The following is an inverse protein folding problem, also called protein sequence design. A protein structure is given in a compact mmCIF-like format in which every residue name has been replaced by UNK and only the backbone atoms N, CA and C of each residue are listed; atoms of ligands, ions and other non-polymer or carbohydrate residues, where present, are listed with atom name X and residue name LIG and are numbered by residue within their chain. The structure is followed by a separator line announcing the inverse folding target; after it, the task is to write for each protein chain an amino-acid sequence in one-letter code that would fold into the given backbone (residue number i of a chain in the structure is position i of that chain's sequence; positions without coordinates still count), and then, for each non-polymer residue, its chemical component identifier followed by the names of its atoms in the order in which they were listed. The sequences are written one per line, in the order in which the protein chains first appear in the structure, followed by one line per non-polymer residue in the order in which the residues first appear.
data_IF_006058663395
#
_entry.id   IF_006058663395
#
_cell.length_a   1.000
_cell.length_b   1.000
_cell.length_c   1.000
_cell.angle_alpha   90.00
_cell.angle_beta   90.00
_cell.angle_gamma   90.00
#
_symmetry.space_group_name_H-M   'P 1'
#
loop_
_entity.id
_entity.type
_entity.pdbx_description
1 polymer ?
#
# COMPACT_ATOMS: atom_id res chain seq x y z
N UNK A 1 21.06 2.08 15.72
CA UNK A 1 19.72 2.10 14.29
C UNK A 1 18.55 2.00 15.15
N UNK A 2 17.82 2.73 14.33
CA UNK A 2 16.07 3.46 14.45
C UNK A 2 15.55 1.96 14.57
N UNK A 3 15.32 1.43 15.17
CA UNK A 3 14.25 0.49 15.25
C UNK A 3 13.15 0.09 14.11
N UNK A 4 12.78 -0.51 13.63
CA UNK A 4 11.44 -0.80 12.58
C UNK A 4 10.72 -0.83 13.32
N UNK A 5 9.13 0.08 13.29
CA UNK A 5 8.06 0.05 13.71
C UNK A 5 6.85 -1.21 13.15
N UNK A 6 6.18 -1.71 14.00
CA UNK A 6 5.09 -2.42 13.22
C UNK A 6 4.07 -2.08 13.78
N UNK A 7 3.28 -1.61 12.47
CA UNK A 7 1.71 -1.65 12.23
C UNK A 7 0.92 -2.00 11.63
N UNK A 8 -0.43 -1.79 11.58
CA UNK A 8 -1.32 -2.35 11.09
C UNK A 8 -2.40 -1.63 10.20
N UNK A 9 -2.49 -2.29 9.00
CA UNK A 9 -3.76 -1.26 7.61
C UNK A 9 -5.34 -1.47 8.62
N UNK A 10 -5.84 -0.53 8.56
CA UNK A 10 -7.48 -0.52 9.13
C UNK A 10 -8.26 -1.16 9.08
N UNK A 11 -7.78 -1.33 7.20
CA UNK A 11 -9.15 -2.02 6.80
C UNK A 11 -8.71 -3.32 6.89
N UNK A 12 -7.79 -4.05 6.94
CA UNK A 12 -7.37 -5.27 7.66
C UNK A 12 -8.29 -5.87 8.75
N UNK A 13 -8.47 -5.58 9.39
CA UNK A 13 -9.52 -5.80 10.37
C UNK A 13 -11.09 -5.97 10.35
N UNK A 14 -11.38 -5.44 9.04
CA UNK A 14 -13.12 -5.71 8.20
C UNK A 14 -13.79 -5.38 9.52
N UNK A 15 -13.83 -4.12 10.35
CA UNK A 15 -14.44 -3.66 11.20
C UNK A 15 -15.07 -2.44 10.36
N UNK A 16 -15.83 -1.69 10.00
CA UNK A 16 -16.64 -1.04 9.77
C UNK A 16 -16.53 -0.04 10.45
N UNK A 17 -16.60 0.14 11.59
CA UNK A 17 -16.20 1.35 12.24
C UNK A 17 -15.07 1.59 12.76
N UNK A 18 -14.52 3.02 12.29
CA UNK A 18 -13.37 3.31 12.57
C UNK A 18 -13.17 3.40 14.02
N UNK A 19 -14.20 3.87 14.89
CA UNK A 19 -13.35 3.72 16.33
C UNK A 19 -12.99 2.44 17.02
N UNK A 20 -13.72 1.69 16.71
CA UNK A 20 -13.75 0.22 17.30
C UNK A 20 -12.47 -0.58 16.47
N UNK A 21 -12.38 0.23 15.39
CA UNK A 21 -11.11 -0.09 14.68
C UNK A 21 -9.68 0.40 16.12
N UNK A 22 -10.12 1.56 15.64
CA UNK A 22 -9.03 1.55 16.47
C UNK A 22 -8.65 1.05 17.78
N UNK A 23 -9.02 0.99 18.59
CA UNK A 23 -9.70 0.74 19.78
C UNK A 23 -9.28 -0.60 19.52
N UNK A 24 -9.64 -1.89 18.66
CA UNK A 24 -9.27 -2.93 18.77
C UNK A 24 -7.52 -3.30 18.52
N UNK A 25 -7.01 -2.08 17.60
CA UNK A 25 -5.68 -1.89 17.31
C UNK A 25 -4.99 -1.85 18.26
N UNK A 26 -5.75 -0.85 18.65
CA UNK A 26 -4.93 -0.76 20.51
C UNK A 26 -4.55 -1.50 21.50
N UNK A 27 -6.08 -1.90 21.87
CA UNK A 27 -6.14 -2.45 22.89
C UNK A 27 -6.07 -3.76 23.04
N UNK A 28 -6.54 -4.66 21.71
CA UNK A 28 -6.38 -6.05 21.89
C UNK A 28 -5.10 -6.12 20.64
N UNK A 29 -4.58 -5.54 20.12
CA UNK A 29 -3.01 -5.90 19.39
C UNK A 29 -2.29 -5.07 20.00
N UNK A 30 -2.53 -4.63 20.70
CA UNK A 30 -1.24 -4.02 21.03
C UNK A 30 -0.20 -3.23 20.54
N UNK A 31 -0.87 -2.28 19.29
CA UNK A 31 -0.04 -1.78 17.99
C UNK A 31 0.00 0.12 18.35
N UNK A 32 0.78 0.62 18.22
CA UNK A 32 1.11 2.05 18.49
C UNK A 32 0.83 3.14 16.57
N UNK A 33 0.94 1.98 15.89
CA UNK A 33 1.17 2.69 14.92
C UNK A 33 0.10 1.72 14.10
N UNK A 34 -0.48 2.77 12.81
CA UNK A 34 -1.57 2.55 11.86
C UNK A 34 -1.19 3.13 10.39
N UNK A 35 -1.51 2.45 9.16
CA UNK A 35 -1.96 2.42 7.70
C UNK A 35 -3.21 2.93 7.38
N UNK A 36 -3.61 4.59 7.34
CA UNK A 36 -5.41 4.43 7.54
C UNK A 36 -5.53 4.26 6.61
N UNK A 37 -6.38 4.07 6.39
CA UNK A 37 -7.51 3.68 4.71
C UNK A 37 -8.44 4.41 4.33
N UNK A 38 -8.35 5.23 3.32
CA UNK A 38 -9.55 5.86 2.41
C UNK A 38 -10.33 5.38 1.15
N UNK A 39 -11.05 4.57 1.73
CA UNK A 39 -12.07 3.85 0.24
C UNK A 39 -13.53 4.17 0.46
N UNK A 40 -13.80 4.56 1.48
CA UNK A 40 -15.40 5.57 0.97
C UNK A 40 -15.18 6.74 1.58
N UNK A 41 -16.28 7.56 1.58
CA UNK A 41 -16.61 8.66 1.22
C UNK A 41 -16.02 9.21 2.87
N UNK A 42 -15.61 8.75 3.94
CA UNK A 42 -15.16 9.30 4.78
C UNK A 42 -13.68 10.64 5.10
N UNK A 43 -12.85 10.39 3.62
CA UNK A 43 -12.74 11.89 3.61
C UNK A 43 -13.14 13.18 3.53
N UNK A 44 -14.90 13.45 2.99
CA UNK A 44 -15.15 14.68 3.09
C UNK A 44 -15.70 14.64 4.49
N UNK A 45 -15.77 14.11 5.70
CA UNK A 45 -15.41 14.65 7.26
C UNK A 45 -14.08 14.55 7.30
N UNK A 46 -13.60 15.25 6.99
CA UNK A 46 -11.81 15.29 7.20
C UNK A 46 -11.59 15.58 8.97
N UNK A 47 -12.71 16.32 9.72
CA UNK A 47 -11.97 16.75 10.94
C UNK A 47 -12.70 15.77 12.28
N UNK A 48 -13.85 14.90 11.77
CA UNK A 48 -14.11 13.62 11.65
C UNK A 48 -13.13 12.36 12.32
N UNK A 49 -12.39 12.54 11.29
CA UNK A 49 -11.27 11.40 11.27
C UNK A 49 -10.05 11.83 12.22
N UNK A 50 -9.78 12.94 11.46
CA UNK A 50 -8.65 13.35 12.31
C UNK A 50 -8.85 13.34 14.06
N UNK A 51 -9.71 13.61 14.67
CA UNK A 51 -10.06 13.84 16.19
C UNK A 51 -10.39 12.75 16.20
N UNK A 52 -11.29 11.36 15.71
CA UNK A 52 -10.98 10.23 16.25
C UNK A 52 -9.24 9.58 16.11
N UNK A 53 -8.67 9.74 15.23
CA UNK A 53 -7.31 9.38 15.11
C UNK A 53 -6.59 9.99 16.20
N UNK A 54 -6.85 11.33 16.24
CA UNK A 54 -5.99 12.22 17.73
C UNK A 54 -6.31 11.32 19.15
N UNK A 55 -7.62 11.31 19.64
CA UNK A 55 -7.93 10.52 20.68
C UNK A 55 -7.49 9.07 20.53
N UNK A 56 -7.17 8.69 19.93
CA UNK A 56 -7.02 7.13 19.97
C UNK A 56 -5.72 6.80 20.39
N UNK A 57 -4.77 8.12 20.39
CA UNK A 57 -3.25 8.36 20.55
C UNK A 57 -2.40 7.25 19.21
N UNK A 58 -3.07 6.87 18.37
CA UNK A 58 -2.03 6.17 17.67
C UNK A 58 -1.67 6.67 16.30
N UNK A 59 -0.51 6.32 16.25
CA UNK A 59 0.34 7.16 14.74
C UNK A 59 0.10 6.68 13.67
N UNK A 60 -0.33 7.43 12.58
CA UNK A 60 -0.49 7.35 10.93
C UNK A 60 1.12 7.04 10.62
N UNK A 61 1.33 6.47 10.25
CA UNK A 61 2.46 6.05 9.38
C UNK A 61 2.49 6.40 8.02
N UNK A 62 1.02 6.06 7.05
CA UNK A 62 0.88 6.52 5.96
C UNK A 62 -0.96 7.23 5.72
N UNK A 63 -1.50 7.31 4.33
CA UNK A 63 -2.58 6.98 4.23
C UNK A 63 -2.70 6.45 3.69
N UNK A 64 -4.40 5.75 3.05
CA UNK A 64 -3.90 4.76 1.68
C UNK A 64 -5.33 5.31 1.10
N UNK A 65 -5.50 5.16 -0.48
CA UNK A 65 -6.57 5.37 -0.91
C UNK A 65 -7.04 3.84 -2.16
N UNK A 66 -8.22 4.05 -1.59
CA UNK A 66 -9.09 3.00 -2.99
C UNK A 66 -10.19 3.94 -3.66
N UNK A 67 -10.55 3.16 -4.89
CA UNK A 67 -11.61 3.92 -5.51
C UNK A 67 -12.56 3.06 -5.51
N UNK A 68 -14.07 3.59 -5.88
CA UNK A 68 -15.17 3.16 -6.43
C UNK A 68 -15.25 2.61 -7.57
N UNK A 69 -15.85 1.50 -8.21
CA UNK A 69 -15.79 0.85 -9.02
C UNK A 69 -14.47 0.01 -9.88
N UNK A 70 -13.11 -0.05 -8.60
CA UNK A 70 -12.43 -1.09 -8.60
C UNK A 70 -13.15 -2.26 -8.33
N UNK A 71 -12.35 -3.06 -9.84
CA UNK A 71 -12.79 -4.52 -9.57
C UNK A 71 -12.08 -5.43 -9.50
N UNK A 72 -11.93 -5.99 -8.85
CA UNK A 72 -11.42 -7.32 -8.52
C UNK A 72 -11.28 -8.61 -8.38
N UNK A 73 -12.43 -9.07 -9.32
CA UNK A 73 -13.21 -10.08 -9.52
C UNK A 73 -11.76 -10.78 -10.17
N UNK A 74 -11.29 -10.80 -11.44
CA UNK A 74 -10.43 -10.90 -11.96
C UNK A 74 -8.66 -10.43 -12.13
N UNK A 75 -7.45 -10.40 -12.89
CA UNK A 75 -6.73 -9.72 -13.28
C UNK A 75 -7.00 -9.02 -13.45
N UNK A 76 -7.84 -9.16 -15.06
CA UNK A 76 -7.84 -8.43 -16.11
C UNK A 76 -8.72 -7.36 -15.80
N UNK A 77 -9.84 -7.61 -14.96
CA UNK A 77 -11.04 -6.37 -14.46
C UNK A 77 -10.31 -5.90 -13.75
N UNK A 78 -9.52 -5.74 -13.05
CA UNK A 78 -8.47 -4.62 -12.25
C UNK A 78 -7.23 -3.89 -13.34
N UNK A 79 -7.14 -4.63 -14.39
CA UNK A 79 -6.46 -4.27 -15.28
C UNK A 79 -7.22 -2.87 -16.01
N UNK A 80 -8.32 -2.75 -15.85
CA UNK A 80 -9.71 -2.72 -16.70
C UNK A 80 -10.06 -1.48 -15.56
N UNK A 81 -10.24 -1.39 -14.66
CA UNK A 81 -10.92 -0.55 -13.30
C UNK A 81 -9.90 -0.01 -12.70
N UNK A 82 -8.69 -0.56 -12.46
CA UNK A 82 -8.02 0.05 -11.40
C UNK A 82 -7.27 1.79 -11.51
N UNK A 83 -6.89 2.06 -10.06
CA UNK A 83 -5.83 3.20 -10.31
C UNK A 83 -6.44 4.06 -11.27
N UNK A 84 -5.24 4.85 -12.10
CA UNK A 84 -5.53 5.80 -12.36
C UNK A 84 -5.43 6.61 -14.34
N UNK A 85 -5.98 4.81 -14.81
CA UNK A 85 -5.79 4.33 -15.89
C UNK A 85 -6.78 4.87 -16.54
N UNK A 86 -8.22 4.42 -16.48
CA UNK A 86 -9.27 5.00 -16.71
C UNK A 86 -9.95 6.19 -16.98
N UNK A 87 -10.29 6.60 -18.67
CA UNK A 87 -10.36 7.80 -18.82
C UNK A 87 -11.65 8.80 -17.98
N UNK A 88 -12.76 7.74 -18.13
CA UNK A 88 -13.79 8.69 -17.43
C UNK A 88 -14.11 8.60 -15.78
N UNK A 89 -13.38 8.27 -15.14
CA UNK A 89 -13.19 8.31 -13.80
C UNK A 89 -11.93 8.82 -13.37
N UNK A 90 -11.18 9.16 -14.09
CA UNK A 90 -9.56 10.00 -13.83
C UNK A 90 -9.79 11.20 -12.93
N UNK A 91 -10.92 12.33 -13.40
CA UNK A 91 -11.00 13.24 -12.44
C UNK A 91 -11.26 13.36 -11.09
N UNK A 92 -12.32 12.39 -11.22
CA UNK A 92 -13.11 11.75 -9.87
C UNK A 92 -12.45 11.74 -8.97
N UNK A 93 -11.02 10.78 -9.02
CA UNK A 93 -10.43 9.84 -8.61
C UNK A 93 -9.07 10.77 -8.22
N UNK A 94 -8.70 11.48 -9.41
CA UNK A 94 -8.02 12.51 -8.96
C UNK A 94 -8.09 13.84 -8.15
N UNK A 95 -9.46 14.15 -7.46
CA UNK A 95 -9.84 15.17 -6.89
C UNK A 95 -10.06 14.80 -5.25
N UNK A 96 -10.37 13.26 -5.23
CA UNK A 96 -10.46 12.47 -4.04
C UNK A 96 -9.09 12.18 -3.86
N UNK A 97 -7.97 11.69 -4.52
CA UNK A 97 -6.80 11.90 -4.39
C UNK A 97 -6.14 13.08 -3.48
N UNK A 98 -6.52 14.20 -4.00
CA UNK A 98 -5.97 16.02 -3.78
C UNK A 98 -6.50 16.33 -2.26
N UNK A 99 -8.11 15.78 -2.13
CA UNK A 99 -8.80 16.18 -0.73
C UNK A 99 -8.15 15.47 0.19
N UNK A 100 -7.65 14.11 0.18
CA UNK A 100 -6.94 12.84 1.07
C UNK A 100 -5.61 13.75 1.57
N UNK A 101 -4.87 14.19 0.05
CA UNK A 101 -3.57 14.53 1.18
C UNK A 101 -3.75 15.97 1.39
N UNK A 102 -4.77 16.99 1.19
CA UNK A 102 -4.95 17.79 2.08
C UNK A 102 -5.44 17.41 4.20
N UNK A 103 -5.70 16.15 3.86
CA UNK A 103 -6.33 15.58 5.35
C UNK A 103 -4.69 14.84 6.10
N UNK A 104 -3.91 14.20 5.02
CA UNK A 104 -2.13 13.57 5.09
C UNK A 104 -2.06 14.24 6.39
N UNK A 105 -1.01 15.32 5.86
CA UNK A 105 -0.20 15.93 7.26
C UNK A 105 -0.69 16.32 8.29
N UNK A 106 -2.13 16.38 8.64
CA UNK A 106 -2.97 16.38 9.92
C UNK A 106 -2.79 15.76 10.43
N UNK A 107 -3.03 14.14 9.71
CA UNK A 107 -2.38 13.34 11.03
C UNK A 107 -1.11 12.75 11.10
N UNK A 108 -0.16 13.85 10.55
CA UNK A 108 1.41 13.37 11.26
C UNK A 108 2.31 12.87 10.23
N UNK A 109 1.63 12.52 8.93
CA UNK A 109 2.41 11.64 7.70
C UNK A 109 2.40 12.62 6.94
N UNK A 110 3.52 12.03 5.78
CA UNK A 110 3.76 13.22 4.70
C UNK A 110 3.89 11.66 3.60
N UNK A 111 2.91 10.87 3.60
CA UNK A 111 3.21 9.19 2.88
C UNK A 111 1.55 9.34 2.47
N UNK A 112 1.01 9.28 1.28
CA UNK A 112 -0.22 8.72 0.36
C UNK A 112 0.39 7.51 0.08
N UNK A 113 -0.45 6.28 0.08
CA UNK A 113 -0.40 5.39 -0.91
C UNK A 113 -1.81 4.93 -1.72
N UNK A 114 -1.12 4.17 -2.58
CA UNK A 114 -2.41 3.74 -3.76
C UNK A 114 -1.71 2.75 -4.73
N UNK A 115 -2.62 2.16 -5.16
CA UNK A 115 -2.76 1.20 -6.54
C UNK A 115 -2.75 2.57 -7.49
N UNK A 116 -1.62 2.17 -8.31
CA UNK A 116 -1.61 3.36 -9.45
C UNK A 116 -2.51 3.19 -10.58
N UNK A 117 -2.63 1.80 -11.06
CA UNK A 117 -3.27 1.00 -12.22
C UNK A 117 -2.28 0.37 -12.55
N UNK A 118 -2.54 -0.68 -13.24
CA UNK A 118 -1.69 -1.22 -14.74
C UNK A 118 -0.89 -0.29 -15.57
N UNK A 119 0.75 -0.10 -15.22
CA UNK A 119 1.73 0.55 -16.35
C UNK A 119 1.72 -0.41 -17.49
N UNK A 120 1.59 -0.08 -18.44
CA UNK A 120 1.88 -0.43 -19.43
C UNK A 120 3.35 -0.90 -20.01
N UNK A 121 3.35 -2.58 -20.19
CA UNK A 121 5.32 -2.51 -19.80
C UNK A 121 5.70 -2.05 -21.22
N UNK A 122 4.52 -2.25 -22.29
CA UNK A 122 5.57 -1.69 -23.59
C UNK A 122 5.40 -0.20 -23.51
N UNK A 123 6.39 0.82 -23.61
CA UNK A 123 6.38 1.86 -23.26
C UNK A 123 6.24 2.71 -24.44
N UNK A 124 5.77 2.35 -25.83
CA UNK A 124 5.16 2.71 -26.67
C UNK A 124 3.83 2.43 -26.95
N UNK A 125 3.07 2.08 -26.27
CA UNK A 125 1.45 2.04 -25.26
C UNK A 125 1.53 3.65 -25.81
N UNK A 126 0.41 4.32 -26.24
CA UNK A 126 -0.22 5.17 -25.53
C UNK A 126 -0.46 5.38 -24.12
N UNK A 127 -1.18 4.71 -24.07
CA UNK A 127 -1.31 4.29 -22.60
C UNK A 127 -0.42 4.63 -21.66
N UNK A 128 0.87 4.32 -21.44
CA UNK A 128 1.79 4.56 -20.94
C UNK A 128 2.42 5.91 -21.37
N UNK A 129 2.28 7.01 -21.85
CA UNK A 129 2.14 8.32 -21.95
C UNK A 129 1.17 8.97 -21.28
N UNK A 130 -0.14 8.33 -21.06
CA UNK A 130 -1.13 8.85 -20.12
C UNK A 130 -0.76 8.46 -19.23
N UNK A 131 -0.40 6.98 -18.56
CA UNK A 131 -0.26 7.22 -17.25
C UNK A 131 1.23 7.80 -16.65
N UNK A 132 2.04 8.42 -17.40
CA UNK A 132 3.21 9.82 -16.83
C UNK A 132 2.79 10.35 -16.42
N UNK A 133 1.99 11.27 -17.38
CA UNK A 133 1.31 12.63 -17.09
C UNK A 133 0.31 12.59 -16.17
N UNK A 134 -0.94 11.60 -15.98
CA UNK A 134 -1.46 11.50 -14.82
C UNK A 134 -0.83 11.00 -13.60
N UNK A 135 0.13 10.54 -13.36
CA UNK A 135 1.40 10.14 -12.09
C UNK A 135 2.01 11.70 -12.23
N UNK A 136 2.29 12.67 -13.00
CA UNK A 136 3.19 13.56 -12.72
C UNK A 136 1.93 14.83 -12.38
N UNK A 137 0.54 14.92 -12.77
CA UNK A 137 -0.41 15.78 -12.17
C UNK A 137 -0.55 15.59 -10.88
N UNK A 138 -0.64 13.69 -10.66
CA UNK A 138 -1.23 13.37 -9.10
C UNK A 138 0.26 14.11 -8.08
N UNK A 139 1.58 13.68 -7.99
CA UNK A 139 2.90 14.03 -7.92
C UNK A 139 3.04 15.69 -7.75
N UNK A 140 2.41 16.71 -8.59
CA UNK A 140 2.72 18.08 -8.01
C UNK A 140 1.80 18.71 -7.57
N UNK A 141 0.32 18.26 -7.25
CA UNK A 141 -0.20 18.43 -6.41
C UNK A 141 -0.39 18.02 -5.16
N UNK A 142 0.81 16.78 -5.31
CA UNK A 142 0.79 16.10 -3.44
C UNK A 142 1.98 16.92 -3.16
N UNK A 143 2.82 17.25 -3.66
CA UNK A 143 3.96 18.16 -3.53
C UNK A 143 3.38 19.28 -3.45
N UNK A 144 2.50 19.77 -3.59
CA UNK A 144 2.26 21.68 -3.31
C UNK A 144 1.99 21.08 -1.76
N UNK A 145 1.57 20.06 -1.30
CA UNK A 145 0.92 19.78 0.24
C UNK A 145 1.67 18.90 1.17
N UNK A 146 3.45 19.20 0.60
CA UNK A 146 4.32 18.29 1.15
C UNK A 146 4.21 16.70 1.18
N UNK A 147 3.08 16.25 0.28
CA UNK A 147 3.01 15.15 0.44
C UNK A 147 3.60 13.88 -0.05
N UNK A 148 3.95 12.92 -0.61
CA UNK A 148 4.88 11.67 -1.48
C UNK A 148 3.45 10.78 -2.03
N UNK A 149 3.49 11.00 -3.50
CA UNK A 149 2.68 9.77 -4.07
C UNK A 149 3.56 8.35 -3.56
N UNK A 150 3.00 7.58 -2.87
CA UNK A 150 4.17 6.28 -3.09
C UNK A 150 2.92 5.12 -3.39
N UNK A 151 3.44 4.53 -4.94
CA UNK A 151 2.82 3.64 -5.83
C UNK A 151 2.87 1.93 -4.45
N UNK A 152 2.19 1.55 -4.66
CA UNK A 152 1.93 -0.04 -4.16
C UNK A 152 2.91 -0.72 -5.21
N UNK A 153 3.20 -1.92 -5.12
CA UNK A 153 3.81 -2.92 -6.05
C UNK A 153 2.96 -4.23 -6.13
N UNK A 154 3.08 -4.89 -7.79
CA UNK A 154 2.10 -5.88 -7.36
C UNK A 154 1.68 -6.56 -8.91
N UNK A 155 1.32 -4.88 -9.71
CA UNK A 155 0.63 -4.95 -10.63
C UNK A 155 2.28 -5.06 -11.93
N UNK A 156 3.08 -4.33 -11.89
CA UNK A 156 3.80 -4.05 -12.41
C UNK A 156 5.29 -4.99 -12.33
N UNK A 157 6.14 -5.36 -13.07
CA UNK A 157 7.46 -5.92 -12.39
C UNK A 157 8.40 -4.39 -11.73
N UNK A 158 9.22 -4.91 -10.95
CA UNK A 158 10.24 -4.32 -10.34
C UNK A 158 10.94 -2.94 -11.35
N UNK A 159 11.72 -3.88 -12.38
CA UNK A 159 11.86 -3.19 -13.53
C UNK A 159 10.82 -1.98 -14.45
N UNK A 160 9.80 -2.27 -14.31
CA UNK A 160 8.62 -1.60 -15.41
C UNK A 160 8.33 -0.32 -14.29
N UNK A 161 8.53 -0.47 -13.08
CA UNK A 161 8.32 0.16 -11.64
C UNK A 161 8.93 1.21 -11.61
N UNK A 162 10.62 1.19 -11.56
CA UNK A 162 11.49 2.08 -11.34
C UNK A 162 11.47 2.83 -12.90
N UNK A 163 11.53 2.31 -14.14
CA UNK A 163 11.32 3.22 -15.58
C UNK A 163 10.05 3.53 -15.85
N UNK A 164 9.05 3.49 -15.00
CA UNK A 164 7.62 4.50 -15.16
C UNK A 164 7.88 5.78 -13.74
N UNK A 165 8.40 5.07 -12.72
CA UNK A 165 9.15 6.30 -11.99
C UNK A 165 10.12 7.17 -12.25
N UNK A 166 11.04 6.63 -12.85
CA UNK A 166 12.65 8.00 -13.60
C UNK A 166 11.04 8.31 -14.58
N UNK A 167 10.40 8.01 -15.54
CA UNK A 167 9.42 8.89 -16.48
C UNK A 167 8.60 9.75 -15.82
N UNK A 168 8.05 9.64 -14.89
CA UNK A 168 7.47 10.60 -14.04
C UNK A 168 8.20 11.54 -13.90
N UNK A 169 9.76 11.06 -12.93
CA UNK A 169 10.29 12.05 -12.72
C UNK A 169 10.16 13.40 -11.64
N UNK A 170 9.49 13.04 -10.67
CA UNK A 170 9.11 13.93 -9.27
C UNK A 170 10.12 13.18 -8.68
N UNK A 171 10.34 13.76 -7.61
CA UNK A 171 11.36 13.48 -6.36
C UNK A 171 10.21 13.42 -5.07
N UNK A 172 9.22 13.18 -5.26
CA UNK A 172 8.31 13.23 -4.53
C UNK A 172 7.52 11.69 -4.53
N UNK A 173 8.35 10.91 -5.66
CA UNK A 173 7.63 9.82 -5.90
C UNK A 173 8.22 8.60 -4.96
N UNK A 174 7.41 7.43 -4.67
CA UNK A 174 8.33 6.17 -3.97
C UNK A 174 7.40 4.96 -3.72
N UNK A 175 7.89 4.16 -3.62
CA UNK A 175 7.54 2.69 -3.45
C UNK A 175 6.37 2.53 -1.99
N UNK A 176 5.42 1.59 -1.90
CA UNK A 176 4.83 0.97 -0.99
C UNK A 176 5.27 -0.70 -1.39
N UNK A 177 5.98 -1.13 -0.71
CA UNK A 177 6.90 -2.49 -1.00
C UNK A 177 5.60 -3.41 -0.56
N UNK A 178 5.09 -4.01 -1.54
CA UNK A 178 3.96 -5.35 -0.86
C UNK A 178 4.33 -6.30 -1.37
N UNK A 179 5.23 -7.47 -0.82
CA UNK A 179 5.43 -9.07 -1.22
C UNK A 179 4.25 -10.06 -1.91
N UNK A 180 3.40 -9.88 -1.58
CA UNK A 180 2.36 -10.66 -1.41
C UNK A 180 1.44 -10.34 -2.68
N UNK A 181 1.57 -8.91 -3.00
CA UNK A 181 0.73 -8.59 -4.62
C UNK A 181 1.52 -8.83 -5.67
N UNK A 182 3.08 -8.75 -5.23
CA UNK A 182 3.51 -9.87 -6.41
C UNK A 182 3.38 -10.94 -6.96
N UNK A 183 3.17 -11.60 -5.99
CA UNK A 183 2.62 -13.39 -5.88
C UNK A 183 1.22 -13.50 -6.11
N UNK A 184 0.28 -12.69 -5.83
CA UNK A 184 -1.23 -12.47 -6.14
C UNK A 184 -1.28 -12.30 -7.47
N UNK A 185 -0.52 -11.19 -8.04
CA UNK A 185 -0.51 -10.67 -9.62
C UNK A 185 0.85 -11.68 -10.45
N UNK A 186 1.11 -12.03 -10.17
CA UNK A 186 1.97 -13.77 -10.60
C UNK A 186 3.04 -12.26 -10.90
N UNK A 187 3.79 -11.62 -10.74
CA UNK A 187 5.04 -10.41 -10.97
C UNK A 187 5.90 -10.17 -10.31
N UNK A 188 7.27 -10.73 -11.02
CA UNK A 188 8.02 -11.23 -9.74
C UNK A 188 8.29 -11.70 -8.82
N UNK A 189 9.79 -11.58 -8.14
CA UNK A 189 10.05 -12.27 -6.80
C UNK A 189 10.07 -11.29 -6.17
N UNK A 190 9.75 -11.84 -4.92
CA UNK A 190 9.55 -10.44 -3.98
C UNK A 190 10.49 -10.20 -2.96
N UNK A 191 11.52 -10.70 -3.17
CA UNK A 191 13.06 -11.27 -2.21
C UNK A 191 13.98 -10.35 -3.08
N UNK A 192 13.60 -10.60 -4.63
CA UNK A 192 14.86 -9.89 -5.59
C UNK A 192 14.07 -8.53 -5.61
N UNK A 193 12.94 -8.12 -6.08
CA UNK A 193 12.09 -6.78 -5.69
C UNK A 193 12.23 -5.52 -4.54
N UNK A 194 12.57 -6.26 -3.60
CA UNK A 194 13.20 -5.59 -2.47
C UNK A 194 14.45 -4.63 -2.46
N UNK A 195 15.31 -5.74 -3.53
CA UNK A 195 16.72 -5.49 -3.13
C UNK A 195 17.05 -3.88 -4.37
N UNK A 196 15.91 -4.83 -5.51
CA UNK A 196 16.21 -3.26 -6.71
C UNK A 196 15.38 -2.16 -6.95
N UNK A 197 13.97 -2.30 -5.76
CA UNK A 197 13.48 -1.03 -4.98
C UNK A 197 14.29 -0.15 -3.77
N UNK A 198 14.83 -0.63 -3.31
CA UNK A 198 15.52 -0.60 -2.28
C UNK A 198 15.11 1.11 -1.78
N UNK A 199 16.18 2.39 -2.45
CA UNK A 199 15.92 3.65 -1.97
C UNK A 199 14.58 4.58 -1.78
N UNK A 200 14.10 3.48 -3.12
CA UNK A 200 12.62 4.56 -2.95
C UNK A 200 11.61 3.69 -2.48
N UNK A 201 12.10 2.67 -1.41
CA UNK A 201 10.91 2.20 -0.90
C UNK A 201 10.44 3.17 0.55
N UNK A 202 9.22 3.75 0.44
CA UNK A 202 9.29 4.81 1.29
C UNK A 202 8.20 3.74 2.78
N UNK A 203 7.35 3.13 2.40
CA UNK A 203 6.46 2.07 2.97
C UNK A 203 6.56 0.87 2.73
N UNK A 204 5.85 -0.13 3.73
CA UNK A 204 6.07 -1.48 3.09
C UNK A 204 4.61 -1.97 3.87
N UNK A 205 3.80 -2.93 3.02
CA UNK A 205 3.46 -3.78 3.71
C UNK A 205 3.89 -5.35 4.18
N UNK A 206 3.31 -5.63 5.00
CA UNK A 206 3.74 -6.64 5.83
C UNK A 206 2.57 -8.35 5.05
N UNK A 207 2.50 -8.81 4.17
CA UNK A 207 1.49 -9.66 3.16
C UNK A 207 2.13 -10.89 3.01
N UNK A 208 0.97 -12.18 3.31
CA UNK A 208 2.14 -13.04 2.47
C UNK A 208 0.79 -13.96 1.91
N UNK A 209 1.45 -14.57 0.73
CA UNK A 209 0.48 -14.77 -0.33
C UNK A 209 1.34 -16.39 -1.23
N UNK A 210 0.91 -17.20 -1.55
CA UNK A 210 1.25 -18.43 -2.71
C UNK A 210 1.00 -18.05 -4.10
N UNK A 211 1.45 -18.42 -5.08
CA UNK A 211 1.67 -18.44 -6.35
C UNK A 211 0.55 -19.19 -7.09
N UNK A 212 -0.38 -18.74 -7.87
CA UNK A 212 -1.33 -18.93 -8.73
C UNK A 212 -0.52 -20.54 -9.79
N UNK A 213 -1.18 -21.37 -10.07
CA UNK A 213 -0.68 -22.34 -10.90
C UNK A 213 -0.52 -21.72 -12.50
N UNK A 214 -1.60 -20.43 -13.15
CA UNK A 214 -1.18 -19.42 -13.83
C UNK A 214 -0.91 -18.42 -13.46
N UNK A 215 0.39 -17.91 -13.40
CA UNK A 215 0.91 -16.40 -12.71
C UNK A 215 0.46 -15.50 -14.25
N UNK A 216 -0.12 -14.35 -13.35
CA UNK A 216 -0.55 -12.89 -14.52
C UNK A 216 -1.72 -13.63 -15.07
N UNK A 217 -2.74 -14.88 -14.96
CA UNK A 217 -3.66 -15.10 -15.81
C UNK A 217 -4.69 -15.18 -14.52
N UNK A 218 -4.27 -16.04 -13.40
CA UNK A 218 -5.44 -15.97 -12.11
C UNK A 218 -4.73 -15.53 -10.84
N UNK A 219 -5.35 -15.27 -10.04
CA UNK A 219 -4.75 -14.77 -8.76
C UNK A 219 -4.15 -15.67 -8.11
N UNK A 220 -3.19 -15.62 -7.27
CA UNK A 220 -2.44 -16.48 -6.41
C UNK A 220 -3.76 -16.00 -4.92
N UNK A 221 -3.23 -16.94 -4.05
CA UNK A 221 -3.64 -17.14 -2.88
C UNK A 221 -3.32 -16.12 -1.76
N UNK A 222 -4.33 -15.14 -1.23
CA UNK A 222 -3.12 -14.97 0.30
C UNK A 222 -3.75 -15.41 1.33
N UNK A 223 -2.32 -15.93 2.20
CA UNK A 223 -2.18 -16.36 3.55
C UNK A 223 -1.98 -15.63 4.81
N UNK A 224 -1.89 -16.51 5.66
CA UNK A 224 -1.30 -16.10 7.37
C UNK A 224 -0.15 -15.67 6.92
N UNK A 225 0.29 -14.37 7.21
CA UNK A 225 2.12 -13.64 7.23
C UNK A 225 2.71 -14.86 7.90
N UNK A 226 3.97 -15.52 6.71
CA UNK A 226 5.14 -16.05 7.31
C UNK A 226 4.03 -17.55 6.88
N UNK A 227 3.38 -17.88 6.78
CA UNK A 227 2.47 -19.36 5.59
C UNK A 227 2.68 -19.51 4.28
N UNK A 228 2.86 -18.54 3.56
CA UNK A 228 3.13 -18.25 1.97
C UNK A 228 4.53 -18.39 1.44
N UNK A 229 4.76 -17.35 0.38
CA UNK A 229 6.22 -17.57 -0.48
C UNK A 229 6.62 -16.82 -0.81
N UNK A 230 6.61 -15.47 -0.41
CA UNK A 230 7.33 -14.27 -0.02
C UNK A 230 8.71 -14.33 0.54
N UNK A 231 8.85 -15.27 1.67
CA UNK A 231 9.69 -15.51 2.31
C UNK A 231 10.21 -14.07 3.73
N UNK A 232 9.21 -13.88 4.06
CA UNK A 232 9.01 -13.03 4.82
C UNK A 232 10.42 -12.62 5.93
N UNK A 233 11.23 -13.64 6.56
CA UNK A 233 12.12 -13.57 7.03
C UNK A 233 13.20 -12.75 6.34
N UNK A 234 13.38 -13.61 5.18
CA UNK A 234 14.56 -12.88 3.63
C UNK A 234 14.30 -11.04 3.50
N UNK A 235 12.82 -10.80 3.44
CA UNK A 235 12.44 -9.31 3.27
C UNK A 235 13.04 -8.70 4.80
N UNK A 236 12.70 -8.97 5.80
CA UNK A 236 13.06 -7.74 6.73
C UNK A 236 14.35 -8.04 7.05
N UNK A 237 15.07 -9.13 6.72
CA UNK A 237 16.53 -9.01 6.77
C UNK A 237 17.32 -7.93 5.65
N UNK A 238 16.63 -7.95 4.60
CA UNK A 238 16.85 -7.31 3.31
C UNK A 238 16.39 -5.78 3.84
N UNK A 239 15.88 -5.30 4.23
CA UNK A 239 14.93 -4.22 4.49
C UNK A 239 15.85 -3.39 5.70
N UNK A 240 16.19 -4.05 6.49
CA UNK A 240 17.39 -4.11 7.92
C UNK A 240 18.70 -3.58 7.25
N UNK A 241 19.16 -4.78 6.28
CA UNK A 241 20.62 -4.29 5.61
C UNK A 241 20.31 -3.33 4.95
N UNK A 242 19.19 -2.73 4.14
CA UNK A 242 19.44 -1.31 3.48
C UNK A 242 19.10 -0.28 4.22
N UNK A 243 19.20 -0.19 5.45
CA UNK A 243 19.13 0.73 6.17
C UNK A 243 17.40 1.29 6.27
N UNK A 244 16.52 0.72 6.33
CA UNK A 244 15.07 1.09 6.15
C UNK A 244 14.53 1.10 7.45
N UNK A 245 14.00 1.81 7.93
CA UNK A 245 13.73 2.25 9.26
C UNK A 245 12.23 2.88 9.17
N UNK A 246 11.17 2.81 8.36
CA UNK A 246 9.75 3.11 8.44
C UNK A 246 9.01 1.62 9.18
N UNK A 247 7.38 1.96 9.01
CA UNK A 247 7.12 1.38 9.21
C UNK A 247 6.68 -0.50 8.47
N UNK A 248 6.26 -1.62 9.08
CA UNK A 248 6.34 -2.66 9.01
C UNK A 248 4.41 -2.63 8.70
N UNK A 249 3.65 -2.26 8.14
CA UNK A 249 2.16 -2.52 8.13
C UNK A 249 1.81 -3.54 7.98
N UNK A 250 0.97 -4.75 9.08
CA UNK A 250 0.45 -5.34 8.55
C UNK A 250 -0.96 -5.86 7.94
N UNK A 251 -0.70 -6.21 6.43
CA UNK A 251 -1.70 -6.67 5.76
C UNK A 251 -2.46 -7.62 5.91
N UNK A 252 -3.81 -7.69 5.80
CA UNK A 252 -4.66 -9.27 5.74
C UNK A 252 -6.28 -8.49 5.38
N UNK A 253 -6.30 -9.40 3.75
CA UNK A 253 -7.55 -8.81 2.91
C UNK A 253 -8.24 -10.09 3.01
N UNK A 254 -7.33 -11.43 3.12
CA UNK A 254 -8.42 -12.90 3.31
C UNK A 254 -9.16 -13.38 4.78
N UNK A 255 -9.50 -14.41 4.31
CA UNK A 255 -9.88 -14.86 5.62
C UNK A 255 -11.29 -14.24 6.47
N UNK A 256 -11.47 -15.14 7.79
CA UNK A 256 -12.09 -14.82 8.28
C UNK A 256 -11.97 -14.22 9.49
N UNK A 257 -11.39 -15.04 10.17
CA UNK A 257 -10.29 -14.38 11.02
C UNK A 257 -9.15 -13.50 11.28
N UNK A 258 -9.12 -12.69 10.67
CA UNK A 258 -8.52 -11.99 10.71
C UNK A 258 -7.46 -11.03 11.56
N UNK A 259 -8.11 -10.89 12.26
CA UNK A 259 -7.29 -10.04 14.10
C UNK A 259 -6.96 -11.16 14.45
N UNK A 260 -7.39 -12.85 14.46
CA UNK A 260 -6.13 -13.38 15.18
C UNK A 260 -4.82 -14.01 14.35
N UNK A 261 -5.49 -13.76 12.52
CA UNK A 261 -4.51 -13.72 11.63
C UNK A 261 -3.29 -12.47 11.53
N UNK A 262 -3.67 -11.20 12.36
CA UNK A 262 -2.84 -10.19 12.94
C UNK A 262 -2.34 -10.31 13.77
N UNK A 263 -2.58 -10.84 15.05
CA UNK A 263 -2.13 -10.79 16.15
C UNK A 263 -0.60 -12.28 16.22
N UNK A 264 -1.17 -13.18 15.19
CA UNK A 264 0.03 -14.48 14.57
C UNK A 264 1.03 -13.63 13.86
N UNK A 265 0.89 -12.98 12.89
CA UNK A 265 1.65 -11.94 12.25
C UNK A 265 2.51 -11.00 12.93
N UNK A 266 1.58 -10.13 14.16
CA UNK A 266 2.98 -9.43 15.10
C UNK A 266 3.63 -10.21 16.06
N UNK A 267 3.09 -11.13 16.43
CA UNK A 267 4.39 -12.30 16.92
C UNK A 267 5.73 -12.91 16.27
N UNK A 268 5.23 -12.98 14.47
CA UNK A 268 6.28 -13.51 13.79
C UNK A 268 7.19 -12.19 13.69
N UNK A 269 6.40 -11.16 13.22
CA UNK A 269 7.60 -9.90 13.16
C UNK A 269 8.05 -9.61 14.03
N UNK A 270 7.87 -9.74 15.69
CA UNK A 270 8.43 -9.55 16.83
C UNK A 270 9.56 -10.30 16.67
N UNK A 271 9.48 -11.45 16.69
CA UNK A 271 10.78 -12.77 16.47
C UNK A 271 11.77 -12.15 15.60
N UNK A 272 11.23 -11.93 14.24
CA UNK A 272 11.94 -11.35 13.32
C UNK A 272 12.94 -9.76 13.82
N UNK A 273 12.21 -9.17 14.51
CA UNK A 273 13.09 -7.95 15.16
C UNK A 273 14.25 -7.97 16.18
N UNK A 274 13.68 -9.10 17.20
CA UNK A 274 14.37 -9.23 18.14
C UNK A 274 13.72 -8.07 19.86
#
# INVERSE_FOLDING_TARGET
MAQLQIGVCTWSLHIPDLGQTLATIKDQLGLGVIHLGFFDDGYKEPNKIIDLVKASGLKVSATCLGFAGEDYTTIQDIARTGGYLPDDVFEARYEKTVAVADITPKLGTDILTVHIGFVPEDHKDPKYAVMVDRARRIADALGERGVKLVMETGQESPENLIAFMDAVGRPNVAVNFDPANMILYGVGEPVEAVSLLRDRIAHVHMKDATWSAKPREQWGEEVVLGTGEADIPRIVSKLRAQGYTGTLAIEREAGNQRVADIAEAIKLLKSLLG
#
